data_IF_706561684723
#
_entry.id   IF_706561684723
#
_cell.length_a   1.000
_cell.length_b   1.000
_cell.length_c   1.000
_cell.angle_alpha   90.00
_cell.angle_beta   90.00
_cell.angle_gamma   90.00
#
_symmetry.space_group_name_H-M   'P 1'
#
loop_
_entity.id
_entity.type
_entity.pdbx_description
1 polymer ?
#
# COMPACT_ATOMS: atom_id res chain seq x y z
N UNK A 1 12.23 2.13 15.20
CA UNK A 1 11.46 1.40 13.90
C UNK A 1 12.02 0.20 14.15
N UNK A 2 11.42 -1.19 14.37
CA UNK A 2 11.71 -2.36 14.96
C UNK A 2 10.44 -3.02 14.63
N UNK A 3 10.51 -3.88 13.11
CA UNK A 3 10.15 -4.50 12.55
C UNK A 3 10.64 -6.23 13.63
N UNK A 4 9.48 -7.06 13.68
CA UNK A 4 10.18 -8.61 14.44
C UNK A 4 10.62 -9.26 13.54
N UNK A 5 11.63 -9.84 14.32
CA UNK A 5 12.87 -10.52 13.16
C UNK A 5 11.83 -11.53 11.93
N UNK A 6 12.73 -11.73 11.40
CA UNK A 6 12.38 -12.16 9.87
C UNK A 6 11.13 -11.57 9.02
N UNK A 7 10.18 -10.70 9.59
CA UNK A 7 8.37 -9.82 9.08
C UNK A 7 8.91 -9.63 7.32
N UNK A 8 10.30 -8.89 7.19
CA UNK A 8 10.70 -8.90 6.09
C UNK A 8 10.66 -9.36 4.74
N UNK A 9 11.44 -10.86 5.11
CA UNK A 9 11.40 -12.22 4.71
C UNK A 9 9.45 -12.47 4.55
N UNK A 10 9.41 -12.84 5.31
CA UNK A 10 7.52 -13.41 5.57
C UNK A 10 7.03 -12.79 4.28
N UNK A 11 7.00 -10.91 5.12
CA UNK A 11 5.95 -10.08 3.80
C UNK A 11 6.21 -10.23 2.67
N UNK A 12 7.66 -10.31 1.86
CA UNK A 12 8.09 -10.14 0.54
C UNK A 12 7.28 -11.51 0.19
N UNK A 13 7.24 -12.99 1.02
CA UNK A 13 6.92 -13.96 0.93
C UNK A 13 5.57 -13.92 0.50
N UNK A 14 4.63 -13.45 1.40
CA UNK A 14 3.11 -13.49 1.35
C UNK A 14 2.90 -12.35 0.36
N UNK A 15 3.57 -11.40 -0.30
CA UNK A 15 3.77 -10.71 -0.75
C UNK A 15 3.11 -11.09 -2.91
N UNK A 16 4.26 -12.21 -2.69
CA UNK A 16 4.58 -12.87 -3.89
C UNK A 16 3.54 -14.29 -3.79
N UNK A 17 2.91 -14.59 -3.13
CA UNK A 17 1.83 -15.99 -2.54
C UNK A 17 0.72 -15.29 -3.51
N UNK A 18 -0.05 -13.63 -2.66
CA UNK A 18 -0.96 -13.05 -3.38
C UNK A 18 -0.92 -12.84 -4.52
N UNK A 19 0.51 -12.42 -4.81
CA UNK A 19 0.07 -11.96 -6.50
C UNK A 19 0.30 -13.40 -7.42
N UNK A 20 1.05 -14.34 -7.12
CA UNK A 20 0.60 -15.50 -7.94
C UNK A 20 -0.77 -15.76 -7.77
N UNK A 21 -1.16 -15.90 -6.61
CA UNK A 21 -2.93 -16.55 -6.27
C UNK A 21 -3.59 -15.48 -7.78
N UNK A 22 -3.44 -14.15 -7.99
CA UNK A 22 -4.14 -13.13 -8.64
C UNK A 22 -3.34 -13.32 -9.66
N UNK A 23 -2.39 -14.47 -10.13
CA UNK A 23 -2.09 -14.01 -11.96
C UNK A 23 -0.95 -13.28 -12.13
N UNK A 24 -0.44 -12.45 -11.40
CA UNK A 24 0.01 -11.32 -11.43
C UNK A 24 2.32 -11.98 -11.37
N UNK A 25 2.93 -11.57 -12.85
CA UNK A 25 4.24 -11.22 -12.77
C UNK A 25 4.94 -10.67 -11.75
N UNK A 26 5.75 -10.79 -11.25
CA UNK A 26 7.14 -9.29 -10.40
C UNK A 26 6.92 -8.04 -11.27
N UNK A 27 6.80 -7.96 -12.43
CA UNK A 27 6.78 -6.56 -13.16
C UNK A 27 5.40 -6.20 -13.57
N UNK A 28 4.45 -6.82 -13.20
CA UNK A 28 2.70 -6.81 -13.34
C UNK A 28 2.21 -5.41 -12.21
N UNK A 29 1.30 -4.48 -12.93
CA UNK A 29 0.50 -3.96 -11.96
C UNK A 29 0.29 -4.22 -11.20
N UNK A 30 -0.68 -4.18 -9.72
CA UNK A 30 -1.38 -4.50 -8.77
C UNK A 30 -2.17 -3.83 -9.25
N UNK A 31 -3.83 -4.47 -9.00
CA UNK A 31 -5.38 -3.59 -8.60
C UNK A 31 -5.44 -4.01 -7.57
N UNK A 32 -5.83 -2.87 -6.44
CA UNK A 32 -5.80 -3.01 -5.19
C UNK A 32 -7.78 -3.48 -5.33
N UNK A 33 -8.46 -3.27 -6.04
CA UNK A 33 -9.81 -3.65 -6.09
C UNK A 33 -9.88 -5.45 -6.63
N UNK A 34 -9.13 -5.72 -7.43
CA UNK A 34 -8.87 -6.95 -7.74
C UNK A 34 -8.37 -7.53 -6.12
N UNK A 35 -7.68 -7.11 -5.93
CA UNK A 35 -6.74 -7.74 -4.76
C UNK A 35 -7.80 -8.22 -3.24
N UNK A 36 -8.92 -7.09 -2.86
CA UNK A 36 -10.11 -6.65 -2.20
C UNK A 36 -10.89 -7.47 -2.46
N UNK A 37 -11.42 -7.67 -3.64
CA UNK A 37 -12.60 -8.68 -4.24
C UNK A 37 -11.88 -10.28 -3.93
N UNK A 38 -10.81 -10.26 -3.90
CA UNK A 38 -9.77 -11.93 -3.73
C UNK A 38 -10.18 -12.03 -2.48
N UNK A 39 -9.62 -11.40 -1.71
CA UNK A 39 -9.56 -11.08 0.00
C UNK A 39 -11.58 -10.94 0.40
N UNK A 40 -12.24 -10.90 -0.52
CA UNK A 40 -14.04 -10.65 0.08
C UNK A 40 -13.71 -9.51 0.74
N UNK A 41 -12.96 -8.33 0.80
CA UNK A 41 -12.99 -7.17 1.83
C UNK A 41 -14.20 -6.07 0.99
N UNK A 42 -14.73 -5.83 1.57
CA UNK A 42 -15.90 -4.31 0.47
C UNK A 42 -14.81 -3.31 0.50
N UNK A 43 -14.74 -2.84 -0.54
CA UNK A 43 -14.62 -1.23 -0.73
C UNK A 43 -15.21 -0.29 -1.05
N UNK A 44 -15.76 0.82 -0.17
CA UNK A 44 -16.77 2.23 -0.23
C UNK A 44 -15.65 3.06 -0.30
N UNK A 45 -16.64 4.49 -1.68
CA UNK A 45 -16.29 5.72 -1.19
C UNK A 45 -16.64 6.47 -0.53
N UNK A 46 -15.61 7.20 0.54
CA UNK A 46 -16.01 8.37 1.26
C UNK A 46 -17.53 9.64 0.50
N UNK A 47 -17.58 9.51 -0.91
CA UNK A 47 -18.20 9.83 -1.48
C UNK A 47 -19.87 9.34 -1.09
N UNK A 48 -20.07 7.59 -1.08
CA UNK A 48 -21.03 7.51 -0.51
C UNK A 48 -21.59 7.72 0.18
N UNK A 49 -21.10 8.74 1.60
CA UNK A 49 -21.79 8.91 2.66
C UNK A 49 -22.09 10.01 2.59
N UNK A 50 -21.99 11.35 1.36
CA UNK A 50 -22.30 12.30 1.65
C UNK A 50 -23.95 12.48 1.92
N UNK A 51 -25.20 12.10 1.44
CA UNK A 51 -26.28 12.51 2.13
C UNK A 51 -26.38 12.53 3.69
N UNK A 52 -25.51 11.27 4.61
CA UNK A 52 -25.94 10.85 5.71
C UNK A 52 -25.01 11.93 6.29
N UNK A 53 -23.28 12.29 5.93
CA UNK A 53 -22.57 13.56 6.65
C UNK A 53 -21.93 14.26 5.97
N UNK A 54 -22.90 15.22 5.47
CA UNK A 54 -22.40 16.29 3.83
C UNK A 54 -21.01 16.67 4.38
N UNK A 55 -20.87 17.13 5.53
CA UNK A 55 -20.04 18.36 6.36
C UNK A 55 -18.66 17.85 6.55
N UNK A 56 -18.74 16.02 6.84
CA UNK A 56 -17.78 15.67 6.93
C UNK A 56 -17.13 14.59 5.76
N UNK A 57 -18.06 14.56 4.98
CA UNK A 57 -17.24 14.66 3.22
C UNK A 57 -16.85 16.09 2.43
N UNK A 58 -17.57 16.61 2.84
CA UNK A 58 -17.27 17.70 2.52
C UNK A 58 -15.45 18.08 2.78
N UNK A 59 -15.40 18.43 4.34
CA UNK A 59 -14.32 18.59 5.02
C UNK A 59 -13.17 17.72 4.41
N UNK A 60 -13.25 16.08 4.38
CA UNK A 60 -12.15 15.22 3.78
C UNK A 60 -12.05 15.62 2.29
N UNK A 61 -13.12 15.94 1.06
CA UNK A 61 -12.62 15.95 -0.03
C UNK A 61 -12.57 17.33 -0.47
N UNK A 62 -13.12 18.14 0.12
CA UNK A 62 -12.65 19.84 -0.40
C UNK A 62 -11.81 20.45 0.16
N UNK A 63 -11.85 20.52 1.38
CA UNK A 63 -11.02 21.56 2.65
C UNK A 63 -9.99 20.97 2.95
N UNK A 64 -9.90 19.90 3.67
CA UNK A 64 -8.56 18.99 4.21
C UNK A 64 -8.61 17.64 3.68
N UNK A 65 -8.18 17.46 2.34
CA UNK A 65 -8.32 16.02 2.00
C UNK A 65 -7.00 15.47 2.30
N UNK A 66 -6.15 15.92 2.96
CA UNK A 66 -4.79 15.31 3.90
C UNK A 66 -5.06 14.47 4.65
N UNK A 67 -6.23 14.66 5.62
CA UNK A 67 -6.85 14.91 6.88
C UNK A 67 -7.40 12.61 6.92
N UNK A 68 -7.57 12.67 5.79
CA UNK A 68 -8.53 11.63 5.89
C UNK A 68 -8.02 10.75 4.10
N UNK A 69 -7.40 9.27 4.72
CA UNK A 69 -7.20 8.83 3.22
C UNK A 69 -8.03 7.46 3.20
N UNK A 70 -7.88 6.46 3.87
CA UNK A 70 -8.92 5.02 4.46
C UNK A 70 -8.77 4.46 5.34
N UNK A 71 -9.60 3.85 6.57
CA UNK A 71 -9.92 3.28 6.98
C UNK A 71 -10.77 1.97 7.18
N UNK A 72 -10.39 0.93 7.61
CA UNK A 72 -10.97 -0.34 7.70
C UNK A 72 -12.33 0.02 9.30
N UNK A 73 -12.83 -0.68 8.74
CA UNK A 73 -14.41 -0.43 9.58
C UNK A 73 -15.09 -2.01 9.82
N UNK A 74 -15.05 -2.35 11.01
CA UNK A 74 -15.37 -3.36 11.32
C UNK A 74 -17.06 -3.08 11.98
N UNK A 75 -17.98 -4.72 11.47
CA UNK A 75 -19.19 -4.74 11.84
C UNK A 75 -19.24 -6.16 12.22
N UNK A 76 -19.12 -6.62 13.42
CA UNK A 76 -18.56 -8.39 13.74
C UNK A 76 -17.28 -8.25 13.42
N UNK A 77 -17.50 -9.79 12.61
CA UNK A 77 -16.35 -9.92 11.90
C UNK A 77 -15.97 -9.46 10.47
N UNK A 78 -17.20 -9.19 10.20
CA UNK A 78 -16.77 -8.22 8.81
C UNK A 78 -16.74 -6.87 8.36
N UNK A 79 -15.40 -6.71 7.62
CA UNK A 79 -14.56 -5.69 7.11
C UNK A 79 -14.99 -4.94 6.18
N UNK A 80 -15.28 -3.68 5.88
CA UNK A 80 -15.32 -2.66 4.95
C UNK A 80 -14.11 -1.41 5.17
N UNK A 81 -13.59 -1.65 3.71
CA UNK A 81 -12.39 -0.41 3.55
C UNK A 81 -13.18 1.26 2.88
N UNK A 82 -13.32 1.72 3.60
CA UNK A 82 -13.79 3.40 3.40
C UNK A 82 -12.76 4.31 2.60
N UNK A 83 -12.51 4.85 1.54
CA UNK A 83 -11.23 5.47 1.16
C UNK A 83 -11.79 6.36 0.49
N UNK A 84 -11.09 7.88 0.37
CA UNK A 84 -11.08 8.88 0.11
C UNK A 84 -11.19 8.57 -1.48
N UNK A 85 -12.35 9.04 -1.68
CA UNK A 85 -12.15 9.06 -3.44
C UNK A 85 -11.69 10.22 -4.30
N UNK A 86 -11.72 10.97 -3.86
CA UNK A 86 -11.72 12.63 -3.66
C UNK A 86 -9.35 12.22 -4.52
N UNK A 87 -8.78 11.58 -3.80
CA UNK A 87 -7.48 11.38 -4.01
C UNK A 87 -7.31 11.13 -5.55
N UNK A 88 -5.98 11.17 -6.11
CA UNK A 88 -5.37 10.48 -7.37
C UNK A 88 -5.51 9.02 -6.98
N UNK A 89 -5.79 8.43 -8.06
CA UNK A 89 -6.01 6.95 -8.72
C UNK A 89 -4.67 6.40 -8.13
N UNK A 90 -3.28 6.65 -8.02
CA UNK A 90 -2.37 6.26 -7.77
C UNK A 90 -2.46 5.92 -5.87
N UNK A 91 -2.69 7.62 -5.71
CA UNK A 91 -2.67 7.54 -4.25
C UNK A 91 -3.82 6.76 -3.12
N UNK A 92 -5.02 6.36 -4.32
CA UNK A 92 -6.07 5.52 -3.59
C UNK A 92 -5.34 3.90 -3.63
N UNK A 93 -4.95 3.95 -4.55
CA UNK A 93 -4.97 2.41 -4.94
C UNK A 93 -3.43 2.33 -3.75
N UNK A 94 -2.38 2.90 -3.12
CA UNK A 94 -1.23 2.95 -2.10
C UNK A 94 -2.30 3.12 -0.89
N UNK A 95 -3.02 3.66 -0.77
CA UNK A 95 -4.22 3.48 0.70
C UNK A 95 -4.50 2.43 0.61
N UNK A 96 -5.57 1.93 -0.35
CA UNK A 96 -6.41 0.49 -0.66
C UNK A 96 -5.10 -0.39 -0.17
N UNK A 97 -4.53 -0.45 -0.80
CA UNK A 97 -3.52 -1.71 -0.49
C UNK A 97 -2.59 -1.73 1.48
N UNK A 98 -2.36 -0.22 1.58
CA UNK A 98 -1.88 -0.46 2.83
C UNK A 98 -3.13 -1.24 4.09
N UNK A 99 -4.51 -0.89 3.70
CA UNK A 99 -5.52 -1.11 4.32
C UNK A 99 -5.46 -3.23 4.35
N UNK A 100 -5.74 -3.30 2.95
CA UNK A 100 -5.81 -4.75 2.87
C UNK A 100 -4.21 -5.17 3.28
N UNK A 101 -3.17 -4.46 3.65
CA UNK A 101 -2.19 -5.09 4.37
C UNK A 101 -2.19 -5.90 6.03
N UNK A 102 -3.11 -4.72 6.76
CA UNK A 102 -3.55 -5.04 7.69
C UNK A 102 -4.77 -6.25 7.76
N UNK A 103 -5.28 -6.24 6.87
CA UNK A 103 -6.20 -7.54 6.79
C UNK A 103 -5.16 -8.84 6.13
N UNK A 104 -4.41 -9.39 5.93
CA UNK A 104 -3.68 -10.14 5.27
C UNK A 104 -2.77 -10.66 6.43
N UNK A 105 -2.64 -9.14 7.12
CA UNK A 105 -1.26 -9.55 8.52
C UNK A 105 -2.71 -9.94 9.81
N UNK A 106 -3.78 -10.29 9.58
CA UNK A 106 -4.44 -10.11 10.85
C UNK A 106 -4.48 -9.47 11.75
N UNK A 107 -4.08 -7.92 11.56
CA UNK A 107 -3.97 -7.03 12.74
C UNK A 107 -4.84 -6.92 13.25
N UNK A 108 -5.23 -7.12 14.57
CA UNK A 108 -6.20 -6.95 15.53
C UNK A 108 -7.20 -5.38 14.80
N UNK A 109 -8.59 -4.85 15.11
CA UNK A 109 -8.92 -3.83 15.22
C UNK A 109 -8.55 -3.24 15.80
N UNK A 110 -8.41 -1.97 15.66
CA UNK A 110 -7.76 -0.89 16.54
C UNK A 110 -8.81 0.28 16.70
N UNK A 111 -9.45 1.11 17.85
CA UNK A 111 -10.29 1.69 17.90
C UNK A 111 -9.71 3.35 16.98
N UNK A 112 -9.93 3.68 16.67
CA UNK A 112 -9.93 5.00 16.24
C UNK A 112 -9.72 5.63 17.14
N UNK A 113 -10.29 5.85 18.50
CA UNK A 113 -10.17 6.73 19.57
C UNK A 113 -9.85 5.97 20.95
N UNK A 114 -8.87 6.47 21.91
CA UNK A 114 -9.40 6.07 23.11
C UNK A 114 -10.34 6.73 23.98
N UNK A 115 -10.87 5.74 25.44
CA UNK A 115 -11.14 6.73 26.25
C UNK A 115 -11.22 7.78 26.29
N UNK A 116 -10.31 8.41 26.26
CA UNK A 116 -9.84 10.19 26.35
C UNK A 116 -10.28 10.63 24.67
N UNK A 117 -10.67 10.23 23.75
CA UNK A 117 -10.73 10.59 22.65
C UNK A 117 -9.46 10.86 21.78
N UNK A 118 -7.98 10.11 22.36
CA UNK A 118 -6.70 10.41 21.18
C UNK A 118 -6.57 9.03 20.89
N UNK A 119 -6.59 9.55 19.76
CA UNK A 119 -5.49 8.29 18.53
C UNK A 119 -4.95 7.63 18.77
N UNK A 120 -5.36 6.28 19.01
CA UNK A 120 -4.64 4.73 19.06
C UNK A 120 -4.01 4.88 17.87
N UNK A 121 -2.24 5.00 18.15
CA UNK A 121 -1.43 4.55 16.98
C UNK A 121 -0.44 3.34 17.36
N UNK A 122 -0.41 2.25 16.92
CA UNK A 122 0.79 1.47 17.05
C UNK A 122 1.60 1.37 15.42
N UNK A 123 3.03 1.48 16.13
CA UNK A 123 3.72 2.04 14.52
C UNK A 123 4.45 0.84 14.48
N UNK A 124 4.32 -0.37 15.07
CA UNK A 124 4.50 -1.77 14.38
C UNK A 124 4.17 -2.30 13.44
N UNK A 125 2.69 -1.99 13.86
CA UNK A 125 1.77 -2.37 12.60
C UNK A 125 1.36 -1.47 11.88
N UNK A 126 1.62 -0.54 11.95
CA UNK A 126 1.49 0.45 10.67
C UNK A 126 2.58 -0.45 9.69
N UNK A 127 3.88 0.20 10.15
CA UNK A 127 5.03 0.03 9.70
C UNK A 127 5.03 -1.30 8.67
N UNK A 128 4.50 -2.67 10.17
CA UNK A 128 3.75 -3.92 9.01
C UNK A 128 3.45 -3.81 7.59
N UNK A 129 2.52 -3.21 8.00
CA UNK A 129 0.86 -3.15 6.48
C UNK A 129 2.00 -2.47 5.67
N UNK A 130 2.48 -1.26 5.86
CA UNK A 130 3.23 -0.10 4.87
C UNK A 130 3.83 -0.93 4.07
N UNK A 131 4.86 -1.96 4.72
CA UNK A 131 6.04 -3.05 4.48
C UNK A 131 5.22 -4.10 3.19
N UNK A 132 4.37 -4.44 3.94
CA UNK A 132 3.55 -5.60 3.14
C UNK A 132 2.69 -4.65 1.59
N UNK A 133 2.36 -3.80 1.57
CA UNK A 133 1.09 -3.31 0.90
C UNK A 133 2.75 -2.85 -0.38
N UNK A 134 3.58 -2.24 0.09
CA UNK A 134 4.86 -1.97 -0.84
C UNK A 134 5.31 -2.84 -1.41
N UNK A 135 5.49 -4.02 -0.80
CA UNK A 135 5.78 -5.49 -1.50
C UNK A 135 4.99 -5.97 -2.21
N UNK A 136 3.79 -5.68 -2.11
CA UNK A 136 2.61 -6.00 -2.78
C UNK A 136 2.23 -4.84 -4.00
N UNK A 137 2.63 -3.71 -4.24
CA UNK A 137 2.37 -2.81 -5.11
C UNK A 137 3.59 -2.62 -6.08
N UNK A 138 4.55 -2.86 -5.71
CA UNK A 138 6.18 -2.67 -5.98
C UNK A 138 7.30 -4.01 -5.25
N UNK A 139 7.30 -5.12 -6.02
CA UNK A 139 8.25 -6.13 -5.81
C UNK A 139 9.61 -5.75 -5.87
N UNK A 140 10.41 -6.39 -4.98
CA UNK A 140 12.06 -5.85 -5.24
C UNK A 140 12.42 -6.03 -6.45
N UNK A 141 12.25 -6.85 -7.68
CA UNK A 141 12.71 -7.25 -8.63
C UNK A 141 11.87 -6.15 -9.37
N UNK A 142 10.43 -5.18 -9.38
CA UNK A 142 10.35 -4.46 -10.09
C UNK A 142 10.80 -2.72 -9.54
N UNK A 143 11.58 -3.14 -8.01
CA UNK A 143 12.63 -1.78 -7.70
C UNK A 143 13.87 -2.01 -8.26
N UNK A 144 14.43 -3.19 -8.76
CA UNK A 144 15.73 -2.75 -9.72
C UNK A 144 15.15 -3.05 -10.78
N UNK A 145 13.96 -3.05 -11.35
CA UNK A 145 14.11 -2.81 -12.56
C UNK A 145 14.07 -1.07 -12.83
N UNK A 146 13.46 -1.02 -12.21
CA UNK A 146 13.08 0.56 -12.50
C UNK A 146 14.44 1.78 -12.10
N UNK A 147 15.59 1.00 -11.14
CA UNK A 147 16.95 2.24 -11.15
C UNK A 147 17.61 1.17 -12.49
N UNK A 148 17.30 -0.40 -12.37
CA UNK A 148 18.53 -0.69 -13.77
C UNK A 148 18.31 -0.43 -15.14
N UNK A 149 17.06 0.55 -15.36
CA UNK A 149 16.52 1.08 -16.90
C UNK A 149 16.01 2.16 -16.94
N UNK A 150 16.94 3.30 -15.37
CA UNK A 150 17.38 4.63 -15.21
C UNK A 150 15.23 5.06 -15.45
N UNK A 151 14.50 4.39 -14.58
CA UNK A 151 13.05 5.11 -15.36
C UNK A 151 13.06 6.10 -13.91
N UNK A 152 12.49 7.05 -14.40
CA UNK A 152 12.19 8.25 -13.11
C UNK A 152 10.71 8.19 -12.63
N UNK A 153 10.81 8.63 -11.07
CA UNK A 153 9.94 8.49 -10.15
C UNK A 153 8.52 8.29 -10.52
N UNK A 154 8.14 9.32 -11.32
CA UNK A 154 7.02 9.73 -12.05
C UNK A 154 6.41 9.03 -13.08
N UNK A 155 7.40 8.37 -14.14
CA UNK A 155 7.40 7.23 -14.60
C UNK A 155 6.50 6.01 -14.34
N UNK A 156 7.52 5.48 -13.55
CA UNK A 156 7.50 4.40 -12.48
C UNK A 156 6.31 4.26 -11.40
N UNK A 157 6.03 5.73 -10.68
CA UNK A 157 4.33 5.90 -10.44
C UNK A 157 3.35 5.27 -11.45
N UNK A 158 3.04 6.20 -12.70
CA UNK A 158 2.15 5.89 -13.39
C UNK A 158 2.34 4.53 -14.25
N UNK A 159 3.38 3.85 -14.25
CA UNK A 159 3.71 2.75 -15.18
C UNK A 159 2.83 1.20 -14.00
N UNK A 160 2.97 1.40 -13.15
CA UNK A 160 2.69 0.88 -11.72
C UNK A 160 1.05 1.41 -11.12
N UNK A 161 0.90 2.25 -11.57
CA UNK A 161 -0.30 2.52 -11.09
C UNK A 161 -0.54 3.12 -9.35
N UNK A 162 0.64 3.71 -9.10
CA UNK A 162 1.06 3.80 -7.66
C UNK A 162 1.44 5.48 -7.05
N UNK A 163 1.32 5.44 -5.80
CA UNK A 163 1.98 7.06 -5.55
C UNK A 163 3.69 7.19 -5.74
N UNK A 164 3.83 8.09 -6.11
CA UNK A 164 5.22 8.74 -6.27
C UNK A 164 6.31 8.60 -4.98
N UNK A 165 5.54 8.87 -3.65
CA UNK A 165 6.09 8.46 -2.47
C UNK A 165 6.15 6.44 -2.34
N UNK A 166 4.85 5.62 -2.92
CA UNK A 166 5.30 4.79 -3.08
C UNK A 166 6.48 3.94 -3.58
N UNK A 167 6.59 4.98 -4.73
CA UNK A 167 7.76 4.06 -5.29
C UNK A 167 9.07 4.89 -4.72
N UNK A 168 9.35 5.82 -4.46
CA UNK A 168 10.24 6.35 -3.43
C UNK A 168 10.62 5.36 -2.51
N UNK A 169 9.17 4.91 -1.50
CA UNK A 169 9.56 4.23 -0.40
C UNK A 169 10.00 2.73 -0.51
N UNK A 170 9.91 2.45 -1.97
CA UNK A 170 10.29 0.93 -2.24
C UNK A 170 11.62 0.99 -2.87
N UNK A 171 12.18 1.55 -3.43
CA UNK A 171 13.28 1.73 -3.77
C UNK A 171 14.30 2.05 -2.87
N UNK A 172 13.84 2.80 -1.29
CA UNK A 172 14.89 2.89 -0.44
C UNK A 172 14.68 1.76 0.65
N UNK A 173 13.60 1.21 0.82
CA UNK A 173 13.21 0.29 1.76
C UNK A 173 14.32 -1.08 1.34
N UNK A 174 14.25 -1.34 -0.34
CA UNK A 174 14.79 -2.48 -1.02
C UNK A 174 16.23 -2.37 -1.03
N UNK A 175 16.51 -1.12 -1.09
CA UNK A 175 18.12 -1.04 -1.38
C UNK A 175 18.38 -0.78 -3.17
N UNK A 176 17.66 -0.78 -3.75
CA UNK A 176 17.70 -0.69 -5.20
C UNK A 176 18.65 -0.62 -5.68
N UNK A 177 19.03 1.06 -5.61
CA UNK A 177 19.75 1.83 -5.87
C UNK A 177 21.59 1.08 -5.68
N UNK A 178 21.29 0.95 -4.28
CA UNK A 178 22.61 0.48 -3.86
C UNK A 178 23.24 -0.86 -4.50
N UNK A 179 21.86 -1.70 -4.04
CA UNK A 179 22.22 -3.41 -4.85
C UNK A 179 22.69 -3.23 -6.52
N UNK A 180 22.47 -2.26 -7.54
CA UNK A 180 22.39 -1.64 -9.06
C UNK A 180 24.19 -1.32 -8.79
N UNK A 181 24.54 -0.37 -8.22
CA UNK A 181 25.64 0.39 -8.29
C UNK A 181 26.68 -0.78 -7.67
N UNK A 182 26.18 -1.90 -6.88
CA UNK A 182 27.40 -2.56 -6.49
C UNK A 182 27.20 -4.01 -7.39
N UNK A 183 26.36 -4.05 -7.96
CA UNK A 183 26.76 -4.97 -9.36
C UNK A 183 27.72 -5.18 -10.02
N UNK A 184 28.50 -6.43 -10.61
CA UNK A 184 29.63 -6.59 -11.43
C UNK A 184 28.47 -6.00 -12.52
N UNK A 185 29.33 -4.60 -13.11
CA UNK A 185 29.25 -4.41 -14.85
C UNK A 185 29.64 -5.58 -15.49
N UNK A 186 29.03 -6.47 -16.08
CA UNK A 186 28.92 -7.22 -17.06
C UNK A 186 29.92 -7.21 -18.44
N UNK A 187 30.87 -7.73 -18.57
CA UNK A 187 32.02 -6.84 -19.78
C UNK A 187 31.37 -7.41 -20.81
N UNK A 188 31.13 -7.19 -21.30
CA UNK A 188 30.94 -7.64 -23.29
C UNK A 188 31.85 -7.73 -23.47
N UNK A 189 32.32 -8.80 -23.54
CA UNK A 189 33.35 -9.51 -23.95
C UNK A 189 32.78 -9.20 -25.46
N UNK A 190 33.80 -8.67 -26.37
CA UNK A 190 33.51 -8.16 -27.97
C UNK A 190 34.30 -8.96 -28.91
#
# INVERSE_FOLDING_TARGET
MGYRRGFKSEANATAREIRAELGLKNLDKLDPWALADHLLVPIEPLSHYAEDAPRAVHHFTAIDPGAFSACTVFDGARRTIVHNDAHSAGRQASNLTHELGHALLLHPPTPALDDRGCRLWNQNIEDEAQWLAGALLLTEDAALWIVRNGTSVPAAAQHFGISEQMVTYRLNVTGARTRIARAPRLRVVR
#
